data_IF_139854867239
#
_entry.id   IF_139854867239
#
_cell.length_a   1.000
_cell.length_b   1.000
_cell.length_c   1.000
_cell.angle_alpha   90.00
_cell.angle_beta   90.00
_cell.angle_gamma   90.00
#
_symmetry.space_group_name_H-M   'P 1'
#
loop_
_entity.id
_entity.type
_entity.pdbx_description
1 polymer ?
#
# COMPACT_ATOMS: atom_id res chain seq x y z
N UNK A 1 -10.83 -5.29 -12.35
CA UNK A 1 -11.06 -5.38 -11.16
C UNK A 1 -11.19 -6.71 -10.52
N UNK A 2 -11.56 -7.49 -10.39
CA UNK A 2 -11.90 -8.55 -9.89
C UNK A 2 -10.96 -9.68 -10.05
N UNK A 3 -10.08 -9.52 -11.24
CA UNK A 3 -8.89 -10.65 -12.26
C UNK A 3 -7.51 -9.77 -11.49
N UNK A 4 -7.92 -8.33 -11.25
CA UNK A 4 -6.69 -7.77 -10.81
C UNK A 4 -6.39 -8.57 -9.57
N UNK A 5 -7.51 -8.32 -8.68
CA UNK A 5 -7.59 -8.68 -6.71
C UNK A 5 -6.82 -10.32 -7.36
N UNK A 6 -7.58 -10.96 -8.03
CA UNK A 6 -7.43 -12.66 -7.90
C UNK A 6 -5.57 -12.51 -8.17
N UNK A 7 -5.23 -12.51 -9.45
CA UNK A 7 -4.20 -12.42 -9.74
C UNK A 7 -2.91 -11.60 -8.93
N UNK A 8 -2.86 -10.30 -8.01
CA UNK A 8 -2.79 -9.84 -6.71
C UNK A 8 -2.26 -10.67 -5.80
N UNK A 9 -3.39 -11.43 -5.35
CA UNK A 9 -3.34 -12.16 -4.02
C UNK A 9 -3.08 -13.31 -4.25
N UNK A 10 -3.08 -14.11 -5.54
CA UNK A 10 -2.71 -15.37 -6.04
C UNK A 10 -0.59 -15.16 -6.27
N UNK A 11 -0.71 -14.24 -6.70
CA UNK A 11 0.69 -14.32 -7.22
C UNK A 11 1.62 -13.41 -5.66
N UNK A 12 1.14 -12.74 -4.60
CA UNK A 12 1.57 -12.85 -3.58
C UNK A 12 1.27 -14.17 -2.03
N UNK A 13 -0.05 -15.06 -2.79
CA UNK A 13 0.75 -15.66 -1.73
C UNK A 13 1.64 -16.78 -2.25
N UNK A 14 2.03 -16.88 -3.35
CA UNK A 14 3.44 -17.83 -4.40
C UNK A 14 4.61 -17.06 -3.91
N UNK A 15 4.88 -15.91 -4.00
CA UNK A 15 5.82 -15.14 -3.47
C UNK A 15 5.80 -15.42 -1.96
N UNK A 16 4.90 -15.49 -1.09
CA UNK A 16 5.07 -16.21 0.15
C UNK A 16 5.77 -17.59 0.55
N UNK A 17 5.27 -18.54 -0.29
CA UNK A 17 5.30 -19.98 -0.22
C UNK A 17 7.04 -19.55 -0.47
N UNK A 18 7.45 -18.91 -1.73
CA UNK A 18 8.65 -18.85 -2.06
C UNK A 18 9.49 -18.77 -1.07
N UNK A 19 9.08 -17.08 -0.71
CA UNK A 19 10.12 -17.12 0.79
C UNK A 19 10.56 -17.90 1.89
N UNK A 20 9.37 -18.62 2.38
CA UNK A 20 9.23 -19.25 3.10
C UNK A 20 9.96 -20.80 2.84
N UNK A 21 10.22 -20.75 1.34
CA UNK A 21 11.17 -22.16 1.45
C UNK A 21 12.35 -21.84 1.27
N UNK A 22 12.93 -20.15 0.87
CA UNK A 22 14.25 -19.95 0.77
C UNK A 22 14.61 -19.56 2.06
N UNK A 23 13.64 -18.82 2.94
CA UNK A 23 14.21 -18.76 4.38
C UNK A 23 13.97 -19.99 5.34
N UNK A 24 13.36 -21.09 4.78
CA UNK A 24 13.64 -22.65 5.31
C UNK A 24 12.38 -22.64 6.84
N UNK A 25 11.95 -21.15 7.29
CA UNK A 25 11.13 -21.78 8.44
C UNK A 25 9.90 -20.47 8.24
N UNK A 26 8.66 -20.93 9.00
CA UNK A 26 7.97 -19.89 9.27
C UNK A 26 7.87 -19.07 10.03
N UNK A 27 8.70 -18.40 10.39
CA UNK A 27 9.20 -17.58 11.44
C UNK A 27 10.04 -16.05 10.76
N UNK A 28 9.47 -15.39 9.93
CA UNK A 28 9.63 -14.50 8.81
C UNK A 28 8.84 -13.27 9.34
N UNK A 29 9.20 -12.29 9.18
CA UNK A 29 8.62 -10.80 8.92
C UNK A 29 9.01 -10.16 7.66
N UNK A 30 7.55 -9.90 7.71
CA UNK A 30 8.56 -8.25 5.69
C UNK A 30 7.46 -6.78 7.09
N UNK A 31 8.90 -6.44 5.97
CA UNK A 31 8.26 -4.36 6.71
C UNK A 31 7.22 -4.33 6.41
N UNK A 32 6.53 -3.64 7.29
CA UNK A 32 4.69 -3.13 6.74
C UNK A 32 3.69 -4.02 6.99
N UNK A 33 4.09 -5.45 7.31
CA UNK A 33 3.74 -6.29 7.43
C UNK A 33 3.14 -7.23 9.02
N UNK A 34 4.21 -6.49 10.08
CA UNK A 34 4.25 -6.36 11.53
C UNK A 34 3.60 -5.38 12.33
N UNK A 35 2.65 -5.83 13.20
CA UNK A 35 2.37 -4.81 14.19
C UNK A 35 2.46 -5.22 15.36
N UNK A 36 3.11 -4.58 16.47
CA UNK A 36 3.60 -4.94 18.18
C UNK A 36 1.92 -4.34 18.43
N UNK A 37 0.73 -5.21 18.66
CA UNK A 37 -0.60 -4.78 19.50
C UNK A 37 -0.69 -3.83 20.97
N UNK A 38 0.91 -4.54 21.48
CA UNK A 38 1.08 -3.93 22.79
C UNK A 38 1.42 -2.50 22.73
N UNK A 39 2.06 -2.03 21.52
CA UNK A 39 3.17 -0.85 21.32
C UNK A 39 1.95 0.35 20.52
N UNK A 40 0.74 -0.71 19.92
CA UNK A 40 -0.23 0.38 18.53
C UNK A 40 -1.06 -0.63 18.95
N UNK A 41 -2.20 0.63 19.22
CA UNK A 41 -3.98 0.20 18.66
C UNK A 41 -4.18 -0.30 17.65
N UNK A 42 -4.63 -0.99 17.87
CA UNK A 42 -5.71 -1.30 16.57
C UNK A 42 -6.35 -0.16 15.55
N UNK A 43 -6.73 0.64 16.33
CA UNK A 43 -7.17 2.58 15.61
C UNK A 43 -6.11 2.82 15.15
N UNK A 44 -5.14 3.42 15.56
CA UNK A 44 -3.83 3.86 15.33
C UNK A 44 -3.10 3.31 14.25
N UNK A 45 -3.19 1.71 13.86
CA UNK A 45 -2.43 1.26 13.15
C UNK A 45 -3.13 1.41 11.65
N UNK A 46 -4.70 1.19 12.28
CA UNK A 46 -6.21 1.54 10.75
C UNK A 46 -5.67 3.34 10.41
N UNK A 47 -5.23 3.99 11.18
CA UNK A 47 -5.41 5.70 11.16
C UNK A 47 -3.94 5.99 9.98
N UNK A 48 -2.72 5.10 10.79
CA UNK A 48 -1.66 5.36 10.12
C UNK A 48 -1.43 4.45 8.12
N UNK A 49 -2.19 2.97 8.45
CA UNK A 49 -2.51 2.47 6.96
C UNK A 49 -3.46 3.47 6.19
N UNK A 50 -4.47 4.69 6.88
CA UNK A 50 -5.24 4.88 5.69
C UNK A 50 -4.01 5.96 5.38
N UNK A 51 -4.13 7.08 6.11
CA UNK A 51 -2.50 7.96 5.95
C UNK A 51 -1.30 7.63 4.52
N UNK A 52 -1.15 6.82 5.23
CA UNK A 52 0.56 6.43 4.55
C UNK A 52 -0.43 5.72 3.00
N UNK A 53 -1.50 4.82 3.03
CA UNK A 53 -1.74 4.42 1.59
C UNK A 53 -2.74 5.42 0.71
N UNK A 54 -3.15 6.77 1.43
CA UNK A 54 -3.81 7.95 0.92
C UNK A 54 -2.71 8.92 0.44
N UNK A 55 -1.55 9.01 0.91
CA UNK A 55 -0.31 9.69 0.12
C UNK A 55 0.64 8.79 -0.93
N UNK A 56 0.04 7.57 -0.22
CA UNK A 56 0.79 7.10 -2.12
C UNK A 56 0.05 7.42 -2.98
N UNK A 57 -1.00 6.54 -2.99
CA UNK A 57 -2.14 7.29 -4.16
C UNK A 57 -1.99 8.77 -5.01
N UNK A 58 -1.84 9.79 -3.69
CA UNK A 58 -1.88 11.22 -4.25
C UNK A 58 -0.91 11.50 -4.79
N UNK A 59 0.53 10.77 -4.48
CA UNK A 59 2.01 11.06 -5.23
C UNK A 59 2.09 10.03 -6.11
N UNK A 60 1.32 8.67 -6.50
CA UNK A 60 1.28 8.26 -7.32
C UNK A 60 0.49 8.62 -8.62
N UNK A 61 -0.77 8.92 -8.62
CA UNK A 61 -1.66 10.06 -9.25
C UNK A 61 -0.98 11.50 -9.81
N UNK A 62 -0.30 11.84 -8.99
CA UNK A 62 0.44 13.42 -9.14
C UNK A 62 2.16 13.06 -10.04
N UNK A 63 2.46 11.78 -10.10
CA UNK A 63 3.77 11.22 -11.05
C UNK A 63 3.37 10.69 -12.18
N UNK A 64 2.40 9.91 -12.15
CA UNK A 64 2.15 9.04 -12.89
C UNK A 64 1.18 8.39 -13.33
N UNK A 65 0.07 8.22 -12.43
CA UNK A 65 -1.31 7.56 -12.91
C UNK A 65 -2.07 7.90 -13.49
N UNK A 66 -2.43 9.87 -13.09
CA UNK A 66 -3.31 10.73 -13.88
C UNK A 66 -2.90 10.64 -15.56
N UNK A 67 -3.89 10.67 -16.75
CA UNK A 67 -3.19 10.59 -17.88
C UNK A 67 -1.90 12.04 -18.41
N UNK A 68 -2.45 13.39 -17.56
CA UNK A 68 -2.10 14.11 -18.03
C UNK A 68 -0.20 14.57 -17.37
N UNK A 69 0.01 13.45 -16.31
CA UNK A 69 1.17 13.37 -16.10
C UNK A 69 1.65 12.29 -17.05
N UNK A 70 1.66 11.93 -18.12
CA UNK A 70 2.06 10.90 -19.62
C UNK A 70 2.79 12.57 -20.48
N UNK A 71 2.32 13.30 -20.63
CA UNK A 71 2.94 14.39 -20.65
C UNK A 71 3.82 14.84 -20.41
N UNK A 72 4.39 15.41 -19.28
CA UNK A 72 5.01 15.73 -18.31
C UNK A 72 5.98 14.92 -18.39
N UNK A 73 6.21 13.55 -17.60
CA UNK A 73 7.20 12.83 -17.51
C UNK A 73 7.23 11.86 -18.63
N UNK A 74 6.39 11.73 -18.78
CA UNK A 74 6.14 10.62 -20.10
C UNK A 74 6.40 8.85 -19.47
N UNK A 75 6.44 7.68 -20.53
CA UNK A 75 5.64 7.19 -20.06
C UNK A 75 6.81 6.00 -19.80
N UNK A 76 7.85 6.30 -19.66
CA UNK A 76 9.28 5.35 -19.01
C UNK A 76 9.71 6.37 -17.79
N UNK A 77 9.70 7.60 -17.24
CA UNK A 77 9.71 8.31 -15.94
C UNK A 77 8.28 8.16 -15.25
N UNK A 78 7.52 7.59 -15.56
CA UNK A 78 6.44 7.40 -14.68
C UNK A 78 6.37 6.18 -13.51
N UNK A 79 6.49 4.99 -14.12
CA UNK A 79 6.82 4.17 -13.13
C UNK A 79 8.24 4.26 -12.03
N UNK A 80 8.73 5.03 -12.53
CA UNK A 80 10.36 4.84 -11.32
C UNK A 80 9.59 6.11 -10.40
N UNK A 81 8.70 7.07 -10.82
CA UNK A 81 8.47 8.05 -9.65
C UNK A 81 7.35 7.66 -8.99
N UNK A 82 6.65 6.52 -9.79
CA UNK A 82 5.57 6.15 -8.31
C UNK A 82 6.36 4.84 -8.11
N UNK A 83 7.80 4.25 -8.14
CA UNK A 83 8.20 3.25 -7.27
C UNK A 83 8.94 4.04 -6.99
N UNK A 84 9.50 5.10 -6.70
CA UNK A 84 10.08 5.95 -5.77
C UNK A 84 9.23 6.67 -4.55
N UNK A 85 7.76 7.20 -4.90
CA UNK A 85 6.99 7.07 -4.07
C UNK A 85 6.57 6.22 -2.93
N UNK A 86 6.51 4.88 -3.56
CA UNK A 86 6.71 3.94 -2.87
C UNK A 86 7.34 3.15 -1.41
N UNK A 87 8.53 3.62 -2.05
CA UNK A 87 10.06 3.55 -1.64
C UNK A 87 10.20 4.62 -0.38
N UNK A 88 10.00 5.68 -0.93
CA UNK A 88 10.38 6.88 0.29
C UNK A 88 9.26 6.68 1.51
N UNK A 89 7.85 6.28 1.08
CA UNK A 89 6.58 6.14 2.14
C UNK A 89 6.85 4.99 2.91
N UNK A 90 7.54 3.62 2.35
CA UNK A 90 7.34 2.30 2.66
C UNK A 90 8.84 2.70 3.96
N UNK A 91 9.61 3.29 3.49
CA UNK A 91 10.69 3.63 4.32
C UNK A 91 10.59 4.42 5.66
N UNK A 92 9.81 5.88 5.29
CA UNK A 92 9.66 6.55 6.15
C UNK A 92 8.52 6.32 6.81
N UNK A 93 7.34 5.62 6.73
CA UNK A 93 6.53 5.13 7.43
C UNK A 93 6.98 3.91 8.59
N UNK A 94 8.42 3.11 8.03
CA UNK A 94 8.76 2.24 9.16
C UNK A 94 9.77 3.35 10.44
N UNK A 95 9.54 4.68 10.35
CA UNK A 95 10.27 5.41 11.31
C UNK A 95 9.26 6.02 12.03
N UNK A 96 8.09 6.38 11.86
CA UNK A 96 7.14 7.15 12.51
C UNK A 96 6.59 6.56 13.62
N UNK A 97 6.75 5.32 14.22
CA UNK A 97 6.16 4.54 15.72
C UNK A 97 6.99 3.79 15.82
N UNK A 98 7.26 3.33 17.18
CA UNK A 98 7.70 1.85 17.92
C UNK A 98 6.50 0.89 17.61
N UNK A 99 7.03 -0.19 17.61
CA UNK A 99 6.47 -1.46 17.54
C UNK A 99 5.25 -1.33 15.72
N UNK A 100 5.56 -0.19 14.94
CA UNK A 100 4.70 -0.21 13.94
C UNK A 100 6.04 -0.92 12.77
N UNK A 101 6.11 -1.48 12.01
CA UNK A 101 6.89 -2.07 11.01
C UNK A 101 7.10 -1.20 9.86
N UNK A 102 6.09 -0.10 9.43
CA UNK A 102 5.97 0.64 8.38
C UNK A 102 4.60 0.33 7.61
N UNK A 103 4.56 1.01 6.77
CA UNK A 103 3.03 0.77 6.25
C UNK A 103 3.02 -0.19 4.81
N UNK A 104 1.99 -0.96 4.71
CA UNK A 104 1.49 -2.48 4.47
C UNK A 104 1.45 -1.77 2.88
N UNK A 105 0.94 -0.29 2.51
CA UNK A 105 0.69 -0.03 1.21
C UNK A 105 -0.20 -0.78 -0.03
N UNK A 106 0.06 -1.77 0.16
CA UNK A 106 -0.61 -3.39 -0.51
C UNK A 106 -1.16 -4.29 0.24
N UNK A 107 -2.51 -4.57 0.37
CA UNK A 107 -2.72 -5.42 0.67
C UNK A 107 -2.61 -6.89 0.80
N UNK A 108 -2.57 -7.39 -0.64
CA UNK A 108 -1.68 -8.67 -1.01
C UNK A 108 -0.67 -9.01 -1.03
N UNK A 109 0.47 -7.72 -0.41
CA UNK A 109 1.48 -8.11 -0.27
C UNK A 109 2.11 -8.37 0.96
N UNK A 110 0.66 -8.24 2.25
CA UNK A 110 1.43 -8.33 3.69
C UNK A 110 0.08 -10.15 3.92
N UNK A 111 -0.97 -9.80 2.75
CA UNK A 111 -1.53 -11.30 2.31
C UNK A 111 -0.65 -12.55 2.05
N UNK A 112 -0.06 -12.29 1.25
CA UNK A 112 1.13 -13.23 1.14
C UNK A 112 2.20 -14.00 2.48
N UNK A 113 2.63 -13.00 2.81
CA UNK A 113 3.25 -13.04 4.04
C UNK A 113 2.66 -14.35 4.90
N UNK A 114 1.57 -13.79 4.94
CA UNK A 114 0.58 -14.15 5.74
C UNK A 114 -0.40 -15.77 5.70
N UNK A 115 -0.18 -16.18 4.36
CA UNK A 115 -0.66 -17.15 3.75
C UNK A 115 0.53 -18.32 4.11
N UNK A 116 1.79 -17.35 4.35
CA UNK A 116 3.35 -18.63 4.07
C UNK A 116 3.57 -18.79 5.96
N UNK A 117 3.64 -17.72 6.46
CA UNK A 117 3.84 -17.94 7.84
C UNK A 117 2.05 -18.14 9.08
N UNK A 118 1.56 -16.85 9.42
CA UNK A 118 0.17 -17.12 9.98
C UNK A 118 -0.15 -16.13 10.14
N UNK A 119 -1.43 -15.85 10.07
CA UNK A 119 -2.82 -14.70 10.21
C UNK A 119 -3.16 -13.91 11.30
N UNK A 120 -2.41 -12.32 11.54
CA UNK A 120 -2.70 -11.84 12.62
C UNK A 120 -3.58 -11.59 13.06
N UNK A 121 -4.63 -11.48 14.25
CA UNK A 121 -5.73 -10.79 14.55
C UNK A 121 -5.74 -9.36 13.44
N UNK A 122 -5.05 -8.69 13.85
CA UNK A 122 -5.19 -7.35 12.62
C UNK A 122 -4.52 -7.42 11.04
N UNK A 123 -5.13 -8.39 10.37
CA UNK A 123 -4.94 -8.38 8.86
C UNK A 123 -5.89 -7.98 8.15
N UNK A 124 -7.02 -7.70 8.98
CA UNK A 124 -7.70 -6.98 8.14
C UNK A 124 -7.79 -5.42 7.95
N UNK A 125 -7.14 -5.09 8.62
CA UNK A 125 -6.46 -3.50 8.87
C UNK A 125 -5.75 -3.42 7.56
N UNK A 126 -4.70 -3.96 6.89
CA UNK A 126 -4.20 -4.19 5.82
C UNK A 126 -5.10 -4.01 4.49
N UNK A 127 -6.27 -4.47 4.32
CA UNK A 127 -7.64 -4.68 3.90
C UNK A 127 -8.42 -3.10 3.47
N UNK A 128 -9.13 -2.88 4.87
CA UNK A 128 -9.72 -1.23 5.02
C UNK A 128 -8.86 -0.30 5.07
N UNK A 129 -7.91 -0.43 5.50
CA UNK A 129 -7.04 1.03 5.46
C UNK A 129 -6.81 1.81 3.64
N UNK A 130 -6.34 0.57 2.63
CA UNK A 130 -6.03 0.67 1.33
C UNK A 130 -7.23 0.89 0.89
N UNK A 131 -8.60 0.70 1.03
CA UNK A 131 -9.93 0.11 0.17
C UNK A 131 -10.46 1.72 0.53
N UNK A 132 -10.41 2.02 2.01
CA UNK A 132 -10.92 3.37 2.50
C UNK A 132 -10.06 4.39 1.85
N UNK A 133 -8.47 4.31 1.66
CA UNK A 133 -7.91 5.59 1.14
C UNK A 133 -8.33 5.73 -0.08
N UNK A 134 -8.53 4.19 -0.64
CA UNK A 134 -8.80 4.53 -2.26
C UNK A 134 -10.06 5.20 -2.31
N UNK A 135 -11.12 4.65 -1.95
CA UNK A 135 -12.49 5.26 -1.97
C UNK A 135 -12.09 7.06 -1.43
N UNK A 136 -11.59 7.45 -0.97
CA UNK A 136 -11.42 8.95 -0.13
C UNK A 136 -10.51 9.70 -1.38
N UNK A 137 -9.64 8.95 -2.08
CA UNK A 137 -9.13 9.53 -3.25
C UNK A 137 -10.08 9.94 -4.32
N UNK A 138 -10.74 8.63 -5.03
CA UNK A 138 -11.66 8.70 -5.44
C UNK A 138 -12.88 9.94 -5.77
N UNK A 139 -13.28 10.13 -4.72
CA UNK A 139 -14.33 11.22 -4.21
C UNK A 139 -13.15 12.24 -4.78
N UNK A 140 -12.24 12.77 -3.71
CA UNK A 140 -11.67 13.66 -4.03
C UNK A 140 -11.46 14.13 -5.84
N UNK A 141 -11.18 12.93 -6.33
CA UNK A 141 -10.96 13.47 -8.11
C UNK A 141 -12.51 13.64 -8.58
N UNK A 142 -13.41 12.50 -7.96
CA UNK A 142 -14.86 12.75 -8.54
C UNK A 142 -15.09 14.16 -8.05
N UNK A 143 -15.02 14.66 -6.85
CA UNK A 143 -15.44 16.10 -6.41
C UNK A 143 -14.75 17.54 -7.11
N UNK A 144 -13.52 17.45 -6.90
CA UNK A 144 -12.44 18.34 -7.35
C UNK A 144 -12.19 17.65 -9.20
N UNK A 145 -12.73 17.52 -9.89
CA UNK A 145 -12.16 17.11 -11.03
C UNK A 145 -10.94 18.02 -11.54
N UNK A 146 -9.49 17.38 -12.03
CA UNK A 146 -8.54 18.34 -12.38
C UNK A 146 -8.96 18.79 -13.69
N UNK A 147 -9.75 18.45 -14.39
CA UNK A 147 -10.19 18.65 -15.70
C UNK A 147 -11.53 20.01 -15.73
N UNK A 148 -11.78 20.16 -15.31
CA UNK A 148 -12.67 21.17 -14.84
C UNK A 148 -12.09 22.65 -15.50
N UNK A 149 -11.84 23.02 -16.15
CA UNK A 149 -11.77 24.49 -16.65
C UNK A 149 -12.44 26.01 -15.79
N UNK A 150 -13.19 25.27 -14.93
CA UNK A 150 -14.10 26.44 -14.81
C UNK A 150 -13.43 27.29 -13.54
N UNK A 151 -12.41 27.41 -13.98
CA UNK A 151 -12.32 29.43 -13.83
C UNK A 151 -10.97 29.58 -14.81
N UNK A 152 -11.11 30.52 -15.79
CA UNK A 152 -10.70 31.69 -16.31
C UNK A 152 -11.28 32.04 -17.53
#
# INVERSE_FOLDING_TARGET
MVIYLLGQTLGGALAGFILQSAYGSKSFTVGGCNIDLQLVPVADALLLEFIFCLLLLFLSFGVGLDPRQGQIYGAALSPFLVGMSLGVISWGSAFTRSGYSGACLNPARCFGVYVATSFPSYHWVHWVGPIVASVGHGIVYFVAPPWDHRST
#
